data_IF_624563399164
#
_entry.id   IF_624563399164
#
_cell.length_a   1.000
_cell.length_b   1.000
_cell.length_c   1.000
_cell.angle_alpha   90.00
_cell.angle_beta   90.00
_cell.angle_gamma   90.00
#
_symmetry.space_group_name_H-M   'P 1'
#
loop_
_entity.id
_entity.type
_entity.pdbx_description
1 polymer ?
#
# COMPACT_ATOMS: atom_id res chain seq x y z
N UNK A 1 13.01 1.10 -14.14
CA UNK A 1 13.08 2.31 -13.02
C UNK A 1 13.48 2.03 -11.77
N UNK A 2 14.60 3.26 -11.35
CA UNK A 2 14.72 2.90 -9.60
C UNK A 2 15.04 4.08 -9.13
N UNK A 3 14.50 5.07 -7.79
CA UNK A 3 13.55 4.80 -7.24
C UNK A 3 12.04 4.42 -8.17
N UNK A 4 11.21 4.35 -7.01
CA UNK A 4 10.01 4.11 -7.78
C UNK A 4 9.50 5.07 -7.73
N UNK A 5 8.25 5.68 -8.70
CA UNK A 5 7.73 6.90 -8.95
C UNK A 5 6.90 7.26 -7.74
N UNK A 6 7.36 8.55 -7.45
CA UNK A 6 6.22 9.59 -6.35
C UNK A 6 4.75 9.50 -6.25
N UNK A 7 4.12 9.00 -5.18
CA UNK A 7 2.70 9.31 -5.16
C UNK A 7 2.42 10.48 -4.44
N UNK A 8 1.51 11.65 -5.13
CA UNK A 8 1.28 12.73 -4.08
C UNK A 8 -0.22 12.79 -4.25
N UNK A 9 -0.41 13.56 -3.05
CA UNK A 9 -1.86 12.85 -2.38
C UNK A 9 -2.38 13.94 -1.72
N UNK A 10 -3.51 14.58 -1.69
CA UNK A 10 -4.41 15.37 -0.62
C UNK A 10 -5.21 14.60 0.33
N UNK A 11 -4.86 15.50 1.54
CA UNK A 11 -5.59 14.99 2.47
C UNK A 11 -7.38 15.40 1.91
N UNK A 12 -7.92 14.25 2.72
CA UNK A 12 -9.16 14.04 2.34
C UNK A 12 -9.82 12.70 0.71
N UNK A 13 -8.43 12.82 -0.02
CA UNK A 13 -8.26 12.09 -1.53
C UNK A 13 -8.54 10.92 -0.76
N UNK A 14 -9.35 9.68 -1.41
CA UNK A 14 -9.10 8.11 -1.79
C UNK A 14 -8.33 7.32 -2.91
N UNK A 15 -7.63 6.50 -2.66
CA UNK A 15 -7.53 5.77 -3.81
C UNK A 15 -6.88 4.39 -3.68
N UNK A 16 -7.02 3.59 -4.99
CA UNK A 16 -7.23 2.29 -5.06
C UNK A 16 -5.75 2.17 -5.75
N UNK A 17 -5.21 1.32 -5.31
CA UNK A 17 -3.53 0.92 -5.64
C UNK A 17 -3.84 -0.56 -6.24
N UNK A 18 -3.47 -1.21 -7.49
CA UNK A 18 -3.35 -2.55 -7.65
C UNK A 18 -1.82 -2.68 -7.47
N UNK A 19 -1.59 -3.34 -6.66
CA UNK A 19 -0.15 -3.88 -7.08
C UNK A 19 0.10 -5.39 -7.21
N UNK A 20 0.60 -5.40 -8.68
CA UNK A 20 0.86 -6.95 -9.35
C UNK A 20 2.43 -7.22 -9.35
N UNK A 21 2.33 -8.12 -8.54
CA UNK A 21 3.71 -8.75 -8.60
C UNK A 21 4.25 -9.44 -9.72
N UNK A 22 5.26 -9.00 -10.27
CA UNK A 22 6.02 -9.72 -11.48
C UNK A 22 6.90 -9.87 -11.40
N UNK A 23 7.84 -9.97 -10.17
CA UNK A 23 8.62 -10.59 -9.38
C UNK A 23 8.90 -12.11 -9.34
N UNK A 24 9.98 -12.57 -8.91
CA UNK A 24 10.19 -14.00 -8.60
C UNK A 24 9.91 -14.17 -7.09
N UNK A 25 9.34 -13.62 -5.73
CA UNK A 25 9.87 -13.72 -4.85
C UNK A 25 8.16 -13.11 -4.36
N UNK A 26 7.98 -13.61 -3.28
CA UNK A 26 6.10 -12.81 -2.36
C UNK A 26 7.18 -11.64 -2.04
N UNK A 27 6.01 -10.34 -2.25
CA UNK A 27 6.24 -9.37 -1.84
C UNK A 27 4.68 -8.94 -0.91
N UNK A 28 5.11 -7.99 -0.35
CA UNK A 28 4.02 -7.00 0.50
C UNK A 28 4.60 -5.24 0.40
N UNK A 29 3.61 -4.27 0.29
CA UNK A 29 3.57 -3.00 0.57
C UNK A 29 3.48 -2.01 1.41
N UNK A 30 3.85 -1.44 2.19
CA UNK A 30 3.41 -0.73 3.68
C UNK A 30 3.54 0.81 3.04
N UNK A 31 2.20 1.71 3.37
CA UNK A 31 2.38 2.72 3.33
C UNK A 31 2.77 3.98 4.66
N UNK A 32 3.97 3.69 4.03
CA UNK A 32 5.02 4.20 5.51
C UNK A 32 4.33 5.67 6.09
N UNK A 33 3.70 6.00 7.55
CA UNK A 33 3.28 6.92 7.90
C UNK A 33 1.91 7.21 7.91
N UNK A 34 1.01 6.70 6.98
CA UNK A 34 -0.33 6.63 6.78
C UNK A 34 -0.77 5.87 7.73
N UNK A 35 -1.77 6.60 8.69
CA UNK A 35 -2.68 5.99 9.37
C UNK A 35 -3.76 5.24 9.38
N UNK A 36 -3.54 3.88 8.90
CA UNK A 36 -4.94 2.89 8.50
C UNK A 36 -5.83 2.59 9.25
N UNK A 37 -6.73 3.47 9.79
CA UNK A 37 -7.69 3.51 11.16
C UNK A 37 -9.03 2.78 10.61
N UNK A 38 -9.16 1.76 11.05
CA UNK A 38 -10.23 0.72 10.58
C UNK A 38 -10.00 0.01 9.68
N UNK A 39 -8.95 0.08 8.69
CA UNK A 39 -8.86 -0.54 7.17
C UNK A 39 -7.17 -1.24 7.58
N UNK A 40 -6.68 -2.07 8.72
CA UNK A 40 -5.71 -2.51 9.09
C UNK A 40 -5.30 -3.31 8.11
N UNK A 41 -6.07 -4.35 7.39
CA UNK A 41 -5.97 -4.97 5.71
C UNK A 41 -4.98 -4.20 4.62
N UNK A 42 -5.37 -2.86 4.55
CA UNK A 42 -4.47 -2.29 3.70
C UNK A 42 -2.63 -1.95 4.17
N UNK A 43 -2.40 -2.07 5.59
CA UNK A 43 -1.39 -1.56 6.00
C UNK A 43 -0.37 -1.99 5.53
N UNK A 44 0.12 -3.63 5.22
CA UNK A 44 0.90 -3.81 4.74
C UNK A 44 1.83 -4.76 5.42
N UNK A 45 2.21 -5.05 6.11
CA UNK A 45 3.30 -5.76 7.41
C UNK A 45 3.15 -7.32 7.03
N UNK A 46 3.70 -7.89 6.09
CA UNK A 46 4.05 -9.16 6.54
C UNK A 46 3.25 -10.85 7.45
N UNK A 47 2.60 -11.26 7.17
CA UNK A 47 2.10 -12.17 8.62
C UNK A 47 1.61 -11.00 10.02
N UNK A 48 1.24 -9.68 9.73
CA UNK A 48 0.55 -8.99 10.52
C UNK A 48 -0.64 -8.65 10.15
N UNK A 49 -0.66 -7.75 8.92
CA UNK A 49 -1.64 -7.66 8.57
C UNK A 49 -1.99 -7.93 7.19
N UNK A 50 -1.34 -9.09 6.34
CA UNK A 50 -1.73 -9.60 5.26
C UNK A 50 -0.49 -10.79 5.21
N UNK A 51 -0.97 -11.80 4.06
CA UNK A 51 -0.19 -12.61 3.65
C UNK A 51 0.52 -12.04 2.37
N UNK A 52 1.45 -12.00 1.85
CA UNK A 52 2.25 -11.62 0.83
C UNK A 52 1.75 -11.74 -0.08
N UNK A 53 1.33 -10.89 -1.58
CA UNK A 53 1.47 -11.49 -2.50
C UNK A 53 2.50 -12.10 -3.57
N UNK A 54 1.57 -13.25 -3.52
CA UNK A 54 3.01 -14.21 -4.75
C UNK A 54 3.07 -13.85 -6.17
N UNK A 55 4.18 -14.24 -6.41
CA UNK A 55 4.72 -14.07 -7.60
C UNK A 55 3.50 -13.86 -8.46
N UNK A 56 3.36 -13.45 -9.69
CA UNK A 56 2.23 -13.05 -10.72
C UNK A 56 0.99 -12.72 -10.17
N UNK A 57 0.97 -12.96 -8.77
CA UNK A 57 -0.29 -12.56 -7.84
C UNK A 57 -0.29 -11.32 -8.22
N UNK A 58 -1.58 -10.38 -7.50
CA UNK A 58 -2.29 -8.95 -7.43
C UNK A 58 -3.26 -8.75 -6.09
N UNK A 59 -2.81 -7.39 -5.02
CA UNK A 59 -3.20 -6.85 -4.28
C UNK A 59 -3.56 -5.87 -4.47
N UNK A 60 -4.71 -4.95 -4.12
CA UNK A 60 -5.37 -3.88 -4.18
C UNK A 60 -5.52 -3.32 -2.39
N UNK A 61 -4.94 -2.27 -2.67
CA UNK A 61 -4.45 -1.09 -1.31
C UNK A 61 -5.96 -0.22 -1.60
N UNK A 62 -6.44 -0.25 -0.87
CA UNK A 62 -7.76 0.79 -0.79
C UNK A 62 -8.12 2.42 0.50
N UNK A 63 -7.96 3.10 0.49
CA UNK A 63 -8.03 3.71 1.79
C UNK A 63 -7.76 4.84 1.55
N UNK A 64 -8.25 6.17 2.47
CA UNK A 64 -8.92 7.30 2.24
C UNK A 64 -7.49 8.29 3.60
N UNK A 65 -6.71 9.05 2.96
CA UNK A 65 -6.03 9.94 3.53
C UNK A 65 -6.47 11.12 4.50
N UNK A 66 -6.64 10.52 5.53
CA UNK A 66 -7.63 11.80 6.92
C UNK A 66 -6.92 12.46 7.69
N UNK A 67 -6.59 13.61 7.75
CA UNK A 67 -5.70 14.72 9.01
C UNK A 67 -4.32 14.38 9.46
N UNK A 68 -3.64 13.73 7.76
CA UNK A 68 -2.37 13.76 7.49
C UNK A 68 -1.93 14.43 6.74
N UNK A 69 -0.85 14.96 6.53
CA UNK A 69 -0.08 16.06 5.96
C UNK A 69 1.22 15.67 5.67
N UNK A 70 2.35 15.52 5.12
CA UNK A 70 3.74 15.82 5.35
C UNK A 70 4.29 15.18 4.20
N UNK A 71 5.70 14.28 4.17
CA UNK A 71 6.15 13.50 3.91
C UNK A 71 6.78 12.35 4.15
#
# INVERSE_FOLDING_TARGET
MFPGPTLEVRNGDSFEFKVVNKARYSVTIHWHGVRQMRIGWADGPEFVTQCPIRPGGSYTYRFTIQGQEGT
#
